data_IF_814936772482
#
_entry.id   IF_814936772482
#
_cell.length_a   1.000
_cell.length_b   1.000
_cell.length_c   1.000
_cell.angle_alpha   90.00
_cell.angle_beta   90.00
_cell.angle_gamma   90.00
#
_symmetry.space_group_name_H-M   'P 1'
#
loop_
_entity.id
_entity.type
_entity.pdbx_description
1 polymer ?
#
# COMPACT_ATOMS: atom_id res chain seq x y z
N UNK A 1 31.17 -33.98 -6.31
CA UNK A 1 30.11 -33.60 -6.39
C UNK A 1 30.30 -32.42 -6.11
N UNK A 2 29.93 -31.04 -6.74
CA UNK A 2 29.97 -29.37 -6.46
C UNK A 2 28.37 -29.62 -6.23
N UNK A 3 27.92 -29.57 -5.21
CA UNK A 3 26.62 -29.06 -4.90
C UNK A 3 26.58 -27.81 -5.16
N UNK A 4 25.59 -27.38 -5.89
CA UNK A 4 25.23 -26.10 -6.70
C UNK A 4 24.93 -25.32 -5.04
N UNK A 5 25.06 -24.17 -5.19
CA UNK A 5 25.03 -23.28 -3.36
C UNK A 5 23.55 -22.97 -4.41
N UNK A 6 22.38 -23.24 -4.23
CA UNK A 6 21.35 -22.37 -4.23
C UNK A 6 20.69 -21.51 -3.54
N UNK A 7 21.22 -19.87 -4.18
CA UNK A 7 21.00 -18.57 -3.53
C UNK A 7 19.43 -18.59 -3.21
N UNK A 8 19.54 -18.14 -1.90
CA UNK A 8 17.62 -17.93 -1.89
C UNK A 8 17.47 -16.52 -1.01
N UNK A 9 16.20 -16.23 -1.44
CA UNK A 9 16.27 -15.48 -0.90
C UNK A 9 15.58 -14.87 0.49
N UNK A 10 15.61 -14.45 1.93
CA UNK A 10 15.16 -14.05 2.66
C UNK A 10 14.56 -12.72 3.06
N UNK A 11 13.25 -12.81 3.84
CA UNK A 11 12.75 -11.49 4.04
C UNK A 11 12.93 -11.79 5.67
N UNK A 12 13.66 -10.92 6.39
CA UNK A 12 13.65 -9.89 7.76
C UNK A 12 13.36 -8.87 8.22
N UNK A 13 12.98 -8.90 9.60
CA UNK A 13 11.84 -7.91 9.50
C UNK A 13 11.85 -7.39 11.68
N UNK A 14 12.99 -8.11 11.94
CA UNK A 14 13.15 -7.77 13.25
C UNK A 14 14.81 -7.40 13.48
N UNK A 15 15.43 -8.83 14.29
CA UNK A 15 16.89 -8.44 14.97
C UNK A 15 17.66 -8.78 13.90
N UNK A 16 17.44 -9.60 12.88
CA UNK A 16 18.34 -9.52 11.78
C UNK A 16 18.51 -8.18 10.80
N UNK A 17 17.67 -7.42 10.49
CA UNK A 17 17.91 -6.35 10.04
C UNK A 17 19.07 -5.39 10.28
N UNK A 18 19.46 -4.73 8.89
CA UNK A 18 20.16 -3.73 9.61
C UNK A 18 20.18 -2.94 10.35
N UNK A 19 21.54 -2.76 11.51
CA UNK A 19 21.59 -2.33 12.82
C UNK A 19 21.11 -2.89 13.62
N UNK A 20 20.50 -4.06 13.21
CA UNK A 20 19.68 -5.30 14.15
C UNK A 20 21.07 -6.23 15.33
N UNK A 21 20.63 -6.11 16.26
CA UNK A 21 21.95 -6.90 17.63
C UNK A 21 22.06 -8.35 16.70
N UNK A 22 21.53 -8.77 15.95
CA UNK A 22 21.44 -10.27 14.94
C UNK A 22 22.25 -9.90 14.21
N UNK A 23 22.13 -8.80 13.19
CA UNK A 23 22.77 -8.37 11.89
C UNK A 23 23.57 -8.87 11.05
N UNK A 24 25.02 -9.57 12.57
CA UNK A 24 26.09 -10.20 11.68
C UNK A 24 26.06 -11.42 11.75
N UNK A 25 24.60 -12.33 12.15
CA UNK A 25 24.23 -13.46 11.12
C UNK A 25 24.39 -13.56 9.57
N UNK A 26 24.00 -12.37 8.98
CA UNK A 26 24.13 -11.78 7.63
C UNK A 26 25.56 -11.42 7.11
N UNK A 27 25.91 -11.52 7.80
CA UNK A 27 27.94 -10.20 7.31
C UNK A 27 28.20 -11.05 6.41
N UNK A 28 27.87 -12.06 6.00
CA UNK A 28 28.49 -13.08 4.47
C UNK A 28 27.34 -12.59 3.44
N UNK A 29 25.88 -12.32 3.36
CA UNK A 29 24.66 -12.31 2.87
C UNK A 29 24.70 -11.16 2.56
N UNK A 30 24.41 -11.20 1.10
CA UNK A 30 23.88 -9.84 -0.14
C UNK A 30 22.84 -9.15 0.27
N UNK A 31 22.62 -7.68 0.74
CA UNK A 31 21.75 -6.45 0.96
C UNK A 31 20.60 -7.09 -0.20
N UNK A 32 19.78 -7.29 -0.58
CA UNK A 32 18.75 -7.09 -2.25
C UNK A 32 17.79 -5.30 -1.37
N UNK A 33 17.40 -5.16 -0.81
CA UNK A 33 16.81 -3.68 -0.72
C UNK A 33 15.46 -3.86 0.46
N UNK A 34 14.94 -2.95 0.70
CA UNK A 34 13.67 -2.77 1.18
C UNK A 34 12.53 -3.49 0.77
N UNK A 35 12.20 -4.50 1.34
CA UNK A 35 10.48 -5.32 1.28
C UNK A 35 9.46 -4.56 2.11
N UNK A 36 7.98 -5.17 1.46
CA UNK A 36 6.76 -5.21 2.51
C UNK A 36 6.08 -6.33 2.13
N UNK A 37 5.60 -7.35 3.51
CA UNK A 37 4.83 -8.17 3.42
C UNK A 37 4.05 -7.98 3.60
N UNK A 38 2.58 -8.18 2.33
CA UNK A 38 1.39 -7.73 3.17
C UNK A 38 0.57 -9.13 3.26
N UNK A 39 -0.64 -8.57 4.23
CA UNK A 39 -1.06 -9.62 5.05
C UNK A 39 -0.75 -10.14 6.24
N UNK A 40 0.43 -9.72 6.51
CA UNK A 40 0.93 -9.90 8.27
C UNK A 40 1.05 -9.05 9.21
N UNK A 41 0.73 -8.91 10.16
CA UNK A 41 1.00 -8.05 11.14
C UNK A 41 2.11 -8.54 12.29
N UNK A 42 3.30 -7.52 12.50
CA UNK A 42 3.85 -7.60 13.42
C UNK A 42 2.91 -7.64 14.55
N UNK A 43 3.82 -7.96 15.96
CA UNK A 43 3.63 -7.83 16.98
C UNK A 43 5.21 -7.43 18.10
N UNK A 44 5.24 -6.58 18.72
CA UNK A 44 6.87 -6.53 20.43
C UNK A 44 6.24 -7.63 20.73
N UNK A 45 7.42 -8.77 21.13
CA UNK A 45 6.94 -9.39 22.06
C UNK A 45 8.12 -9.53 23.23
N UNK A 46 8.19 -8.10 23.31
CA UNK A 46 9.58 -7.35 24.45
C UNK A 46 11.15 -7.67 23.31
N UNK A 47 11.71 -8.41 23.27
CA UNK A 47 13.01 -8.69 22.82
C UNK A 47 13.03 -8.47 21.59
N UNK A 48 11.44 -9.30 20.69
CA UNK A 48 12.52 -9.75 19.48
C UNK A 48 10.82 -9.32 18.66
N UNK A 49 10.31 -8.69 17.52
CA UNK A 49 9.34 -9.05 17.00
C UNK A 49 8.73 -10.27 16.51
N UNK A 50 7.38 -10.74 16.33
CA UNK A 50 6.97 -12.08 16.05
C UNK A 50 6.09 -11.53 14.96
N UNK A 51 5.78 -11.86 13.43
CA UNK A 51 4.62 -11.73 12.41
C UNK A 51 3.88 -12.89 12.45
N UNK A 52 2.20 -12.32 12.35
CA UNK A 52 1.43 -13.65 11.95
C UNK A 52 0.53 -13.51 11.23
N UNK A 53 0.12 -14.29 10.18
CA UNK A 53 -1.14 -14.03 9.26
C UNK A 53 -2.04 -13.04 9.90
N UNK A 54 -2.43 -11.86 8.89
CA UNK A 54 -3.39 -10.98 9.38
C UNK A 54 -3.66 -10.18 7.98
N UNK A 55 -5.16 -10.24 7.76
CA UNK A 55 -5.93 -9.88 6.35
C UNK A 55 -5.47 -7.76 6.41
N UNK A 56 -4.73 -7.24 5.26
CA UNK A 56 -5.06 -6.13 4.90
C UNK A 56 -4.22 -4.99 6.32
N UNK A 57 -2.83 -6.10 7.20
CA UNK A 57 -1.77 -5.61 7.36
C UNK A 57 -0.85 -5.52 6.73
N UNK A 58 0.28 -5.19 7.25
CA UNK A 58 2.02 -5.47 6.39
C UNK A 58 2.83 -4.93 7.28
N UNK A 59 3.85 -5.58 6.97
CA UNK A 59 5.22 -5.52 7.75
C UNK A 59 6.51 -5.32 6.78
N UNK A 60 6.85 -4.38 6.90
CA UNK A 60 8.21 -3.34 6.55
C UNK A 60 9.45 -4.10 6.98
N UNK A 61 10.33 -4.91 5.85
CA UNK A 61 11.55 -5.93 6.22
C UNK A 61 12.68 -5.39 5.35
N UNK A 62 13.68 -6.47 5.37
CA UNK A 62 14.82 -6.14 4.24
C UNK A 62 15.02 -7.48 3.59
N UNK A 63 15.08 -7.76 2.35
CA UNK A 63 15.55 -8.65 1.71
C UNK A 63 16.83 -9.07 1.24
N UNK A 64 17.52 -10.05 1.91
CA UNK A 64 18.68 -10.46 1.63
C UNK A 64 18.99 -11.91 0.61
N UNK A 65 19.87 -12.18 -0.28
CA UNK A 65 20.18 -13.28 -0.90
C UNK A 65 21.05 -13.98 -0.06
N UNK A 66 21.05 -15.22 0.55
CA UNK A 66 21.27 -16.16 1.54
C UNK A 66 21.55 -17.55 0.64
N UNK A 67 22.62 -18.60 1.26
CA UNK A 67 22.87 -19.56 1.14
C UNK A 67 22.36 -20.64 1.85
N UNK A 68 22.52 -21.99 1.32
CA UNK A 68 21.62 -22.77 2.43
C UNK A 68 22.62 -23.14 3.12
N UNK A 69 23.62 -22.71 3.51
CA UNK A 69 24.67 -23.06 5.17
C UNK A 69 23.99 -21.88 6.19
N UNK A 70 23.14 -20.49 5.59
CA UNK A 70 22.99 -19.26 6.26
C UNK A 70 21.89 -19.92 6.84
N UNK A 71 21.25 -20.13 6.09
CA UNK A 71 19.48 -20.87 6.54
C UNK A 71 20.00 -21.73 7.64
N UNK A 72 20.19 -22.68 7.66
CA UNK A 72 20.63 -24.07 8.40
C UNK A 72 20.92 -22.97 9.91
N UNK A 73 22.03 -22.23 9.95
CA UNK A 73 22.59 -21.37 10.46
C UNK A 73 21.16 -20.53 11.50
N UNK A 74 20.61 -19.86 10.07
CA UNK A 74 19.43 -19.05 11.13
C UNK A 74 18.17 -19.73 11.64
N UNK A 75 17.95 -21.07 11.28
CA UNK A 75 17.09 -21.81 11.49
C UNK A 75 17.11 -21.83 13.26
N UNK A 76 18.23 -22.55 13.50
CA UNK A 76 19.23 -22.72 14.95
C UNK A 76 18.61 -21.08 15.95
N UNK A 77 19.05 -20.18 14.84
CA UNK A 77 18.87 -18.43 16.00
C UNK A 77 17.47 -18.18 16.27
N UNK A 78 16.73 -18.48 14.99
CA UNK A 78 15.32 -18.50 15.06
C UNK A 78 14.31 -19.32 16.27
N UNK A 79 15.18 -20.43 16.21
CA UNK A 79 14.36 -22.11 17.03
C UNK A 79 13.15 -22.40 16.01
N UNK A 80 13.32 -22.63 14.40
CA UNK A 80 12.84 -22.72 13.93
C UNK A 80 11.84 -24.55 14.50
N UNK A 81 10.69 -24.50 14.03
CA UNK A 81 9.83 -25.67 14.71
C UNK A 81 9.34 -25.07 16.11
N UNK A 82 10.06 -24.22 17.08
CA UNK A 82 8.99 -24.20 17.95
C UNK A 82 8.67 -22.48 18.47
N UNK A 83 9.83 -21.31 17.71
CA UNK A 83 8.61 -20.21 18.14
C UNK A 83 8.70 -19.54 16.93
N UNK A 84 9.06 -19.85 15.87
CA UNK A 84 9.36 -19.43 14.77
C UNK A 84 9.06 -20.99 13.67
N UNK A 85 8.52 -20.84 12.29
CA UNK A 85 8.02 -21.35 11.26
C UNK A 85 8.82 -20.73 10.33
N UNK A 86 9.44 -21.55 9.59
CA UNK A 86 10.02 -20.44 8.31
C UNK A 86 8.83 -21.07 6.98
N UNK A 87 8.58 -20.16 6.44
CA UNK A 87 7.46 -20.36 5.34
C UNK A 87 7.85 -19.08 4.19
N UNK A 88 7.46 -19.98 3.10
CA UNK A 88 7.94 -19.02 1.65
C UNK A 88 6.72 -18.22 2.07
N UNK A 89 7.17 -16.95 1.52
CA UNK A 89 6.29 -15.80 1.75
C UNK A 89 6.12 -14.90 0.02
N UNK A 90 5.55 -13.93 -0.33
CA UNK A 90 5.40 -13.38 -1.25
C UNK A 90 5.82 -11.58 -0.83
N UNK A 91 6.92 -11.17 -1.22
CA UNK A 91 6.96 -10.19 -0.62
C UNK A 91 7.03 -8.88 -1.51
N UNK A 92 6.78 -7.36 -1.44
CA UNK A 92 6.49 -6.67 -2.91
C UNK A 92 8.39 -5.47 -2.18
N UNK A 93 8.70 -5.44 -3.47
CA UNK A 93 10.25 -5.23 -3.89
C UNK A 93 10.00 -3.75 -4.80
N UNK A 94 11.19 -2.87 -4.61
CA UNK A 94 11.63 -1.87 -5.60
C UNK A 94 11.73 -2.84 -7.41
N UNK A 95 11.41 -4.01 -7.30
CA UNK A 95 11.72 -4.55 -8.78
C UNK A 95 10.39 -5.75 -8.70
N UNK A 96 9.53 -5.43 -7.89
CA UNK A 96 8.66 -6.34 -8.17
C UNK A 96 8.15 -7.30 -6.75
N UNK A 97 7.11 -7.94 -7.05
CA UNK A 97 6.96 -9.28 -6.35
C UNK A 97 8.08 -9.92 -6.34
N UNK A 98 8.64 -10.75 -5.08
CA UNK A 98 9.53 -11.76 -4.93
C UNK A 98 9.22 -12.84 -3.97
N UNK A 99 9.42 -13.80 -3.98
CA UNK A 99 9.36 -15.44 -3.39
C UNK A 99 10.57 -15.15 -1.99
N UNK A 100 10.31 -15.38 -0.87
CA UNK A 100 11.58 -15.04 0.02
C UNK A 100 11.13 -15.81 1.28
N UNK A 101 11.92 -16.63 1.54
CA UNK A 101 11.84 -17.12 3.03
C UNK A 101 11.65 -16.14 4.15
N UNK A 102 10.79 -16.44 5.29
CA UNK A 102 10.34 -15.34 6.38
C UNK A 102 10.12 -16.57 7.59
N UNK A 103 10.52 -16.11 8.64
CA UNK A 103 9.88 -16.94 9.90
C UNK A 103 9.14 -16.31 10.51
N UNK A 104 7.52 -17.50 10.54
CA UNK A 104 6.43 -16.88 10.97
C UNK A 104 6.31 -16.82 12.46
N UNK A 105 5.47 -16.48 13.42
CA UNK A 105 5.69 -16.75 14.85
C UNK A 105 4.43 -17.78 15.18
N UNK A 106 4.80 -19.32 16.21
CA UNK A 106 3.92 -20.38 16.06
C UNK A 106 2.92 -19.76 17.20
N UNK A 107 3.01 -18.94 17.67
CA UNK A 107 1.80 -18.66 18.84
C UNK A 107 0.87 -17.46 18.74
N UNK A 108 0.33 -17.63 19.30
CA UNK A 108 -1.03 -16.06 19.20
C UNK A 108 0.06 -15.26 20.21
N UNK A 109 0.32 -14.19 19.27
CA UNK A 109 1.05 -13.08 20.00
C UNK A 109 -0.38 -12.30 20.87
N UNK A 110 -0.04 -11.19 21.47
CA UNK A 110 -0.56 -10.69 23.11
C UNK A 110 -0.38 -8.96 22.70
N UNK A 111 -1.73 -8.52 22.61
CA UNK A 111 -1.81 -7.27 22.34
C UNK A 111 -2.10 -6.67 21.40
N UNK A 112 -1.76 -5.29 21.05
CA UNK A 112 -2.11 -4.61 18.92
C UNK A 112 -0.93 -4.92 18.63
N UNK A 113 -0.99 -4.78 16.78
CA UNK A 113 0.31 -4.64 15.94
C UNK A 113 0.85 -3.80 16.30
N UNK A 114 1.92 -3.51 16.07
CA UNK A 114 2.85 -2.91 15.70
C UNK A 114 2.19 -2.00 14.02
N UNK A 115 2.95 -1.24 14.46
CA UNK A 115 2.16 -0.18 12.71
C UNK A 115 3.80 0.34 12.62
N UNK A 116 5.33 0.06 13.00
CA UNK A 116 6.18 0.52 12.68
C UNK A 116 7.09 -0.15 12.54
N UNK A 117 8.30 -0.26 11.26
CA UNK A 117 9.06 -1.22 11.56
C UNK A 117 10.00 -1.56 12.96
N UNK A 118 10.39 -2.34 13.16
CA UNK A 118 11.15 -3.39 14.08
C UNK A 118 11.99 -2.06 14.43
N UNK A 119 12.93 -1.78 13.75
CA UNK A 119 14.05 -0.90 13.56
C UNK A 119 13.66 0.39 13.01
N UNK A 120 13.06 1.38 13.43
CA UNK A 120 12.87 2.52 12.71
C UNK A 120 13.86 3.68 13.32
N UNK A 121 13.94 4.42 11.81
CA UNK A 121 14.59 5.19 11.85
C UNK A 121 13.88 6.95 11.63
N UNK A 122 14.20 7.86 12.64
CA UNK A 122 12.93 8.86 11.94
C UNK A 122 13.26 9.65 10.71
N UNK A 123 14.94 9.95 10.52
CA UNK A 123 15.43 10.17 9.34
C UNK A 123 15.11 9.56 8.31
N UNK A 124 14.78 8.02 8.26
CA UNK A 124 14.19 7.13 6.93
C UNK A 124 13.75 8.26 6.33
N UNK A 125 13.91 8.15 5.03
CA UNK A 125 12.88 8.47 3.51
C UNK A 125 12.25 7.55 3.21
N UNK A 126 10.95 8.35 2.79
CA UNK A 126 10.05 7.83 2.26
C UNK A 126 9.23 8.65 1.19
N UNK A 127 8.37 7.84 0.51
CA UNK A 127 7.33 8.39 -0.37
C UNK A 127 5.94 8.86 0.64
N UNK A 128 5.86 10.04 1.00
CA UNK A 128 4.37 10.05 1.32
C UNK A 128 3.08 10.37 0.06
N UNK A 129 2.34 9.37 -0.45
CA UNK A 129 1.18 9.49 -1.56
C UNK A 129 0.25 9.90 -0.95
N UNK A 130 -0.03 11.44 -1.16
CA UNK A 130 -1.28 12.13 -1.21
C UNK A 130 -2.46 12.00 -2.08
N UNK A 131 -3.27 11.73 -1.60
CA UNK A 131 -5.07 11.98 -2.38
C UNK A 131 -5.84 13.15 -1.85
N UNK A 132 -7.33 13.34 -2.61
CA UNK A 132 -7.65 14.43 -2.30
C UNK A 132 -6.95 15.79 -2.31
N UNK A 133 -7.70 16.68 -1.35
CA UNK A 133 -7.29 17.96 -1.22
C UNK A 133 -5.64 18.58 -1.33
N UNK A 134 -4.78 17.38 -0.85
CA UNK A 134 -3.38 17.53 -0.51
C UNK A 134 -2.67 17.23 -1.95
N UNK A 135 -3.47 16.68 -2.95
CA UNK A 135 -2.98 16.77 -4.41
C UNK A 135 -2.67 18.40 -4.51
N UNK A 136 -3.48 19.62 -4.53
CA UNK A 136 -2.75 20.88 -4.49
C UNK A 136 -1.41 20.72 -3.35
N UNK A 137 0.00 21.39 -3.82
CA UNK A 137 1.06 21.17 -3.35
C UNK A 137 0.91 22.39 -2.15
N UNK A 138 0.53 23.33 -2.78
CA UNK A 138 0.30 24.60 -1.68
C UNK A 138 -0.64 24.52 -0.85
N UNK A 139 -1.55 23.38 -0.76
CA UNK A 139 -2.30 22.93 0.49
C UNK A 139 -1.26 21.78 1.35
N UNK A 140 -0.62 20.92 0.69
CA UNK A 140 0.21 19.85 1.48
C UNK A 140 0.92 20.60 2.32
N UNK A 141 2.11 22.05 1.13
CA UNK A 141 2.79 22.51 2.29
C UNK A 141 2.46 23.18 3.43
N UNK A 142 0.89 23.23 3.75
CA UNK A 142 1.35 24.02 4.99
C UNK A 142 1.46 22.81 6.16
N UNK A 143 1.12 21.19 6.04
CA UNK A 143 1.58 20.36 6.85
C UNK A 143 2.79 20.37 6.81
N UNK A 144 3.50 20.97 6.16
CA UNK A 144 5.16 20.78 6.23
C UNK A 144 6.22 21.83 7.07
N UNK A 145 5.46 23.32 6.45
CA UNK A 145 5.94 24.45 6.69
C UNK A 145 5.38 25.19 7.94
N UNK A 146 3.70 24.66 8.11
CA UNK A 146 3.17 25.73 9.13
C UNK A 146 2.49 27.07 8.42
N UNK A 147 1.49 27.80 8.87
CA UNK A 147 0.83 28.92 8.51
C UNK A 147 -0.45 28.65 9.03
N UNK A 148 -1.33 30.08 8.26
CA UNK A 148 -2.84 30.01 8.14
C UNK A 148 -3.03 29.60 6.92
N UNK A 149 -4.03 28.31 6.93
CA UNK A 149 -4.70 28.15 5.29
C UNK A 149 -5.77 28.44 4.69
N UNK A 150 -5.58 29.17 3.89
CA UNK A 150 -6.80 30.46 3.20
C UNK A 150 -7.79 29.42 2.15
N UNK A 151 -7.92 28.03 2.04
CA UNK A 151 -8.98 27.21 1.86
C UNK A 151 -9.50 26.72 2.66
N UNK A 152 -9.02 26.81 3.78
CA UNK A 152 -10.45 26.08 5.37
C UNK A 152 -9.88 26.75 6.48
N UNK A 153 -9.21 28.29 6.71
CA UNK A 153 -9.22 28.99 7.68
C UNK A 153 -8.09 28.33 8.81
N UNK A 154 -7.53 27.64 8.44
CA UNK A 154 -6.88 26.38 9.69
C UNK A 154 -5.83 26.85 9.81
N UNK A 155 -5.47 27.13 10.56
CA UNK A 155 -4.33 27.61 11.27
C UNK A 155 -2.86 25.42 11.23
N UNK A 156 -1.96 25.38 10.89
CA UNK A 156 -1.18 24.38 10.90
C UNK A 156 0.60 24.91 11.25
N UNK A 157 0.69 24.41 12.59
CA UNK A 157 1.96 24.03 13.11
C UNK A 157 3.13 23.86 12.42
N UNK A 158 3.05 23.20 11.45
CA UNK A 158 3.84 22.45 10.67
C UNK A 158 4.81 21.06 11.05
N UNK A 159 5.72 20.68 10.69
CA UNK A 159 6.43 19.83 11.02
C UNK A 159 7.38 20.05 11.77
N UNK A 160 8.14 19.39 12.84
CA UNK A 160 9.94 19.53 13.16
C UNK A 160 10.71 20.37 12.20
N UNK A 161 10.87 19.64 10.97
CA UNK A 161 11.63 19.78 10.05
C UNK A 161 10.65 20.40 9.00
N UNK A 162 10.55 21.95 8.15
CA UNK A 162 9.53 22.45 7.87
C UNK A 162 10.11 22.33 6.59
N UNK A 163 10.82 21.82 5.57
CA UNK A 163 11.00 21.63 4.31
C UNK A 163 10.90 20.15 4.24
N UNK A 164 10.82 19.85 2.92
CA UNK A 164 10.40 18.45 2.16
C UNK A 164 12.20 18.14 2.25
N UNK A 165 12.47 16.77 2.29
CA UNK A 165 13.94 15.97 1.77
C UNK A 165 14.45 16.32 0.70
N UNK A 166 13.71 16.66 -0.47
CA UNK A 166 13.93 16.71 -1.67
C UNK A 166 12.14 16.98 -3.01
N UNK A 167 13.08 18.32 -3.57
CA UNK A 167 11.92 18.47 -4.67
C UNK A 167 11.45 17.60 -5.28
N UNK A 168 11.67 16.52 -5.16
CA UNK A 168 11.11 15.27 -6.27
C UNK A 168 10.05 15.02 -5.88
N UNK A 169 9.07 14.83 -7.07
CA UNK A 169 7.81 14.44 -6.82
C UNK A 169 7.53 13.80 -8.40
N UNK A 170 6.88 12.42 -7.74
CA UNK A 170 6.03 11.63 -8.43
C UNK A 170 4.76 11.71 -8.33
N UNK A 171 3.58 10.94 -9.67
CA UNK A 171 2.38 10.95 -9.60
C UNK A 171 2.51 9.58 -10.31
N UNK A 172 0.96 8.39 -9.26
CA UNK A 172 0.72 7.09 -9.93
C UNK A 172 -0.77 6.76 -9.55
N UNK A 173 -1.08 5.97 -10.43
CA UNK A 173 -2.41 5.58 -9.98
C UNK A 173 -2.28 4.00 -9.23
N UNK A 174 -2.90 4.21 -8.19
CA UNK A 174 -3.20 2.54 -6.79
C UNK A 174 -4.16 2.05 -6.81
N UNK A 175 -4.23 0.63 -7.61
CA UNK A 175 -5.09 -0.19 -6.62
C UNK A 175 -6.47 0.41 -5.67
N UNK A 176 -7.51 0.59 -5.72
CA UNK A 176 -7.99 0.90 -4.68
C UNK A 176 -9.20 2.13 -5.00
N UNK A 177 -9.64 2.60 -3.99
CA UNK A 177 -10.91 3.72 -4.63
C UNK A 177 -10.61 4.98 -3.47
N UNK A 178 -10.27 6.09 -3.70
CA UNK A 178 -10.99 7.28 -3.06
C UNK A 178 -12.57 7.29 -2.93
N UNK A 179 -12.97 7.95 -1.67
CA UNK A 179 -14.15 8.07 -1.32
C UNK A 179 -14.05 9.22 -0.84
N UNK A 180 -15.72 9.89 -0.45
CA UNK A 180 -15.74 10.77 0.44
C UNK A 180 -16.66 10.23 1.19
N UNK A 181 -16.39 10.54 2.81
CA UNK A 181 -17.26 10.08 4.00
C UNK A 181 -16.61 10.89 5.10
N UNK A 182 -17.57 10.31 6.32
CA UNK A 182 -17.40 10.96 7.76
C UNK A 182 -17.88 12.71 7.87
N UNK A 183 -17.84 13.41 8.63
CA UNK A 183 -18.01 14.73 8.48
C UNK A 183 -16.73 15.62 9.18
N UNK A 184 -16.95 16.90 8.67
CA UNK A 184 -15.38 17.67 8.99
C UNK A 184 -16.36 18.88 8.98
N UNK A 185 -15.54 19.08 10.72
CA UNK A 185 -15.83 20.69 10.63
C UNK A 185 -15.44 22.12 10.04
N UNK A 186 -14.24 21.35 9.60
CA UNK A 186 -13.60 22.50 8.82
C UNK A 186 -14.07 22.47 7.23
N UNK A 187 -14.77 21.54 6.52
CA UNK A 187 -15.74 21.42 5.61
C UNK A 187 -17.17 21.69 5.73
N UNK A 188 -17.78 22.63 6.50
CA UNK A 188 -18.90 22.33 6.49
C UNK A 188 -19.72 21.22 6.90
N UNK A 189 -19.52 20.25 7.63
CA UNK A 189 -19.26 19.38 8.06
C UNK A 189 -19.96 18.27 6.65
N UNK A 190 -19.39 18.25 6.00
CA UNK A 190 -19.39 17.45 4.80
C UNK A 190 -18.02 16.24 4.69
N UNK A 191 -18.57 15.51 3.68
CA UNK A 191 -17.50 14.56 3.87
C UNK A 191 -15.95 15.33 3.23
N UNK A 192 -14.94 14.09 3.21
CA UNK A 192 -13.98 14.61 3.00
C UNK A 192 -13.17 13.44 2.34
N UNK A 193 -12.27 13.12 1.66
CA UNK A 193 -11.33 12.40 0.83
C UNK A 193 -10.90 11.32 2.00
N UNK A 194 -11.27 9.79 1.81
CA UNK A 194 -11.02 8.81 2.23
C UNK A 194 -9.89 7.68 1.09
N UNK A 195 -9.15 6.81 1.68
CA UNK A 195 -8.91 5.83 0.50
C UNK A 195 -9.10 4.51 0.98
N UNK A 196 -9.97 3.76 -0.11
CA UNK A 196 -10.25 2.06 0.96
C UNK A 196 -9.64 1.15 -0.57
N UNK A 197 -8.05 0.52 0.54
CA UNK A 197 -7.24 -0.36 -0.93
C UNK A 197 -8.21 -1.61 -1.24
N UNK A 198 -9.30 -2.00 -0.39
CA UNK A 198 -9.87 -3.39 -0.90
C UNK A 198 -11.16 -2.99 -1.90
N UNK A 199 -11.51 -1.20 -2.08
CA UNK A 199 -12.39 -1.26 -2.78
C UNK A 199 -11.82 -1.68 -4.80
N UNK A 200 -12.85 -1.87 -5.42
CA UNK A 200 -12.58 -1.85 -7.13
C UNK A 200 -12.88 -0.39 -7.43
N UNK A 201 -11.37 -0.22 -8.17
CA UNK A 201 -10.98 1.30 -8.95
C UNK A 201 -9.31 1.08 -8.33
N UNK A 202 -8.99 2.42 -9.17
CA UNK A 202 -8.19 2.91 -9.27
C UNK A 202 -7.95 4.54 -7.89
N UNK A 203 -7.18 4.86 -7.94
CA UNK A 203 -6.45 6.18 -7.20
C UNK A 203 -5.73 7.01 -7.62
N UNK A 204 -6.02 7.81 -7.89
CA UNK A 204 -4.37 9.22 -8.67
C UNK A 204 -3.97 9.45 -7.13
N UNK A 205 -2.65 9.06 -7.12
CA UNK A 205 -1.70 10.17 -5.94
C UNK A 205 -0.58 10.89 -6.47
N UNK A 206 -0.07 11.81 -5.57
CA UNK A 206 0.60 12.53 -6.24
C UNK A 206 2.08 12.44 -4.66
N UNK A 207 3.07 12.07 -4.58
CA UNK A 207 4.03 11.48 -4.00
C UNK A 207 4.61 12.51 -4.04
N UNK A 208 5.90 13.09 -2.45
CA UNK A 208 6.22 13.37 -1.51
C UNK A 208 7.47 12.72 -1.14
N UNK A 209 8.73 12.74 -1.37
CA UNK A 209 9.81 13.00 0.00
C UNK A 209 9.95 13.52 1.15
N UNK A 210 9.24 12.42 1.96
CA UNK A 210 9.85 13.17 3.62
C UNK A 210 10.48 12.12 4.06
N UNK A 211 10.71 12.68 5.90
CA UNK A 211 10.98 11.39 6.72
C UNK A 211 9.76 10.73 7.22
N UNK A 212 10.35 9.77 8.02
CA UNK A 212 9.30 8.71 9.22
C UNK A 212 8.81 9.67 9.77
N UNK A 213 9.27 11.15 10.09
CA UNK A 213 9.55 12.08 11.42
C UNK A 213 8.40 12.78 11.09
N UNK A 214 8.47 13.12 9.63
CA UNK A 214 7.42 14.35 8.98
C UNK A 214 6.11 13.55 8.59
N UNK A 215 6.19 12.52 8.49
CA UNK A 215 4.80 11.36 7.90
C UNK A 215 4.34 11.03 9.24
N UNK A 216 4.88 11.24 10.98
CA UNK A 216 3.82 11.54 12.00
C UNK A 216 3.81 12.80 12.73
N UNK A 217 4.39 13.26 11.97
CA UNK A 217 4.04 15.07 12.04
C UNK A 217 2.61 15.58 11.33
N UNK A 218 2.68 15.11 9.51
CA UNK A 218 1.53 15.32 9.13
C UNK A 218 0.14 14.57 9.68
N UNK A 219 0.79 13.36 10.51
CA UNK A 219 -0.50 12.33 10.80
C UNK A 219 -1.37 13.43 11.90
N UNK A 220 -0.18 13.48 12.79
CA UNK A 220 -0.45 14.41 13.85
C UNK A 220 -1.72 15.80 13.52
N UNK A 221 -1.11 16.36 12.67
CA UNK A 221 -1.78 17.28 12.41
C UNK A 221 -3.13 16.79 11.08
N UNK A 222 -3.59 16.09 10.19
CA UNK A 222 -4.34 15.60 10.04
C UNK A 222 -5.82 14.31 10.66
N UNK A 223 -4.94 14.22 12.17
CA UNK A 223 -5.90 13.33 13.06
C UNK A 223 -5.49 12.02 13.42
N UNK A 224 -4.75 11.56 14.34
CA UNK A 224 -4.12 10.14 14.06
C UNK A 224 -5.57 9.19 14.45
N UNK A 225 -6.79 10.18 14.98
CA UNK A 225 -7.72 8.98 15.82
C UNK A 225 -8.00 8.14 14.87
N UNK A 226 -8.73 6.75 15.31
CA UNK A 226 -8.78 5.62 14.20
C UNK A 226 -10.18 5.82 13.16
N UNK A 227 -11.19 6.31 13.53
CA UNK A 227 -12.12 7.46 12.79
C UNK A 227 -11.41 8.41 11.81
N UNK A 228 -10.40 8.61 11.67
CA UNK A 228 -9.70 10.22 10.94
C UNK A 228 -8.65 9.45 9.89
N UNK A 229 -7.72 10.10 9.93
CA UNK A 229 -6.01 9.45 9.46
C UNK A 229 -5.56 8.57 9.89
N UNK A 230 -6.07 7.95 11.05
CA UNK A 230 -5.09 6.56 12.29
C UNK A 230 -4.55 5.76 11.79
N UNK A 231 -4.97 5.28 10.47
CA UNK A 231 -4.01 4.07 9.81
C UNK A 231 -3.16 4.62 8.80
N UNK A 232 -1.91 4.12 8.75
CA UNK A 232 -0.88 4.52 7.58
C UNK A 232 -0.85 2.97 6.83
N UNK A 233 -0.76 3.37 5.14
CA UNK A 233 -1.16 2.02 4.71
C UNK A 233 0.57 1.77 3.98
N UNK A 234 1.11 0.68 3.63
CA UNK A 234 1.91 0.63 3.00
C UNK A 234 1.87 0.20 1.33
N UNK A 235 2.12 1.02 0.47
CA UNK A 235 1.32 0.91 -1.10
C UNK A 235 2.69 -0.07 -1.94
N UNK A 236 3.81 0.04 -1.30
CA UNK A 236 5.22 -0.66 -1.80
C UNK A 236 6.20 -0.61 -1.47
N UNK A 237 7.24 -0.36 -2.59
CA UNK A 237 8.83 0.08 -2.55
C UNK A 237 8.50 1.06 -3.66
N UNK A 238 9.38 1.91 -3.80
CA UNK A 238 9.32 2.60 -4.58
C UNK A 238 10.42 2.76 -5.71
N UNK A 239 10.83 2.55 -7.17
CA UNK A 239 12.12 2.14 -7.89
C UNK A 239 13.56 2.41 -7.07
N UNK A 240 13.63 3.41 -6.38
CA UNK A 240 14.52 4.08 -5.79
C UNK A 240 15.14 3.46 -4.42
N UNK A 241 14.09 2.50 -4.16
CA UNK A 241 14.18 1.47 -3.01
C UNK A 241 13.43 2.04 -1.52
N UNK A 242 13.01 3.22 -1.31
CA UNK A 242 11.99 4.18 -0.38
C UNK A 242 10.82 3.24 -0.51
N UNK A 243 10.36 3.16 0.96
CA UNK A 243 8.73 2.80 0.79
C UNK A 243 7.79 3.76 0.38
N UNK A 244 6.45 3.62 0.03
CA UNK A 244 5.40 4.26 -0.43
C UNK A 244 4.61 4.25 0.23
N UNK A 245 4.22 5.08 1.65
CA UNK A 245 2.91 5.10 2.91
C UNK A 245 2.07 6.11 1.98
N UNK A 246 0.75 5.63 2.66
CA UNK A 246 -0.56 6.76 2.57
C UNK A 246 -1.27 6.81 3.73
N UNK A 247 -2.23 7.75 4.50
CA UNK A 247 -2.80 7.56 5.48
C UNK A 247 -4.37 7.69 4.92
N UNK A 248 -5.21 6.56 6.00
CA UNK A 248 -6.33 7.03 5.62
C UNK A 248 -6.86 6.54 7.21
N UNK A 249 -7.96 6.33 7.42
CA UNK A 249 -9.09 5.52 8.39
C UNK A 249 -8.99 4.29 8.45
N UNK A 250 -9.15 3.68 9.91
CA UNK A 250 -9.29 2.35 9.87
C UNK A 250 -10.90 1.68 9.66
N UNK A 251 -11.62 2.49 9.39
CA UNK A 251 -13.03 2.12 9.40
C UNK A 251 -13.50 2.96 7.80
N UNK A 252 -14.39 2.27 7.20
CA UNK A 252 -15.03 2.59 6.41
C UNK A 252 -16.39 3.36 6.52
N UNK A 253 -16.39 4.20 5.80
CA UNK A 253 -17.01 5.69 6.48
C UNK A 253 -18.11 5.57 5.60
N UNK A 254 -19.89 6.01 5.87
CA UNK A 254 -20.47 6.03 4.96
C UNK A 254 -20.66 7.38 4.01
N UNK A 255 -20.98 7.23 2.71
CA UNK A 255 -20.88 8.39 2.00
C UNK A 255 -21.67 9.73 2.74
N UNK A 256 -20.49 10.76 2.75
CA UNK A 256 -21.27 12.05 2.74
C UNK A 256 -20.71 13.00 1.82
N UNK A 257 -21.59 13.20 1.03
CA UNK A 257 -21.16 14.40 -0.27
C UNK A 257 -19.96 15.71 0.15
N UNK A 258 -18.96 15.72 -0.50
CA UNK A 258 -17.97 16.76 0.19
C UNK A 258 -18.90 18.59 -0.18
N UNK A 259 -17.86 19.25 0.20
CA UNK A 259 -18.42 20.57 0.22
C UNK A 259 -17.73 21.13 -1.15
N UNK A 260 -18.72 22.01 -1.95
CA UNK A 260 -18.42 22.14 -3.36
C UNK A 260 -17.20 23.19 -3.23
N UNK A 261 -16.72 23.69 -2.17
CA UNK A 261 -14.87 24.10 -2.20
C UNK A 261 -14.48 23.25 -1.84
N UNK A 262 -14.31 22.06 -1.43
CA UNK A 262 -12.90 21.17 -1.04
C UNK A 262 -13.21 20.48 -2.37
N UNK A 263 -14.15 20.32 -2.81
CA UNK A 263 -14.72 19.51 -4.37
C UNK A 263 -13.60 20.20 -5.51
N UNK A 264 -13.93 21.29 -5.54
CA UNK A 264 -13.44 22.62 -6.44
C UNK A 264 -11.63 22.48 -6.28
N UNK A 265 -11.60 22.74 -5.06
CA UNK A 265 -9.82 22.15 -5.01
C UNK A 265 -9.42 21.59 -5.35
N UNK A 266 -9.81 20.22 -5.07
CA UNK A 266 -9.43 19.28 -5.31
C UNK A 266 -9.40 19.06 -7.12
N UNK A 267 -10.59 19.12 -7.69
CA UNK A 267 -10.06 19.52 -9.44
C UNK A 267 -9.54 20.49 -9.60
N UNK A 268 -9.49 21.75 -9.02
CA UNK A 268 -7.66 22.58 -9.96
C UNK A 268 -6.86 21.94 -9.55
N UNK A 269 -6.42 21.30 -8.33
CA UNK A 269 -5.15 20.71 -8.33
C UNK A 269 -4.77 19.45 -9.16
N UNK A 270 -6.36 18.78 -9.74
CA UNK A 270 -5.61 17.78 -10.64
C UNK A 270 -5.68 18.17 -11.98
N UNK A 271 -6.39 19.67 -12.64
CA UNK A 271 -6.15 20.28 -13.93
C UNK A 271 -4.35 21.01 -13.76
N UNK A 272 -4.75 21.69 -12.83
CA UNK A 272 -3.05 22.43 -12.92
C UNK A 272 -2.08 22.18 -12.46
N UNK A 273 -1.92 21.20 -11.58
CA UNK A 273 -0.42 20.72 -11.24
C UNK A 273 -0.48 19.17 -11.42
N UNK A 274 -1.69 18.41 -11.59
CA UNK A 274 -1.18 17.45 -11.97
C UNK A 274 -2.05 16.16 -13.51
N UNK A 275 -1.71 17.50 -14.43
CA UNK A 275 -1.51 17.19 -15.58
C UNK A 275 -3.16 16.76 -16.26
N UNK A 276 -4.40 16.49 -15.50
CA UNK A 276 -5.34 16.47 -15.97
C UNK A 276 -6.13 16.95 -16.91
N UNK A 277 -7.00 16.57 -17.83
CA UNK A 277 -7.74 18.23 -18.72
C UNK A 277 -9.11 17.75 -17.65
N UNK A 278 -10.10 19.03 -17.90
CA UNK A 278 -11.44 19.50 -17.14
C UNK A 278 -12.06 17.91 -17.02
N UNK A 279 -12.57 17.18 -18.02
CA UNK A 279 -13.24 16.03 -18.73
C UNK A 279 -12.54 15.14 -17.59
N UNK A 280 -10.91 14.92 -18.05
CA UNK A 280 -10.65 13.66 -17.16
C UNK A 280 -11.00 14.14 -15.76
N UNK A 281 -10.13 15.12 -15.08
CA UNK A 281 -10.64 15.73 -13.63
C UNK A 281 -12.46 15.13 -12.98
N UNK A 282 -13.29 15.72 -13.99
CA UNK A 282 -14.43 15.64 -13.84
C UNK A 282 -15.27 13.82 -13.65
N UNK A 283 -14.87 13.46 -14.90
CA UNK A 283 -14.88 11.93 -14.78
C UNK A 283 -14.16 11.10 -13.48
N UNK A 284 -13.14 11.48 -13.24
CA UNK A 284 -12.41 11.02 -11.95
C UNK A 284 -12.78 11.27 -10.84
N UNK A 285 -13.55 12.53 -10.65
CA UNK A 285 -14.60 12.54 -9.24
C UNK A 285 -15.54 12.25 -9.63
N UNK A 286 -16.55 12.24 -10.32
CA UNK A 286 -17.84 11.38 -10.82
C UNK A 286 -17.78 10.01 -9.88
N UNK A 287 -16.32 9.19 -10.59
CA UNK A 287 -16.19 8.12 -10.36
C UNK A 287 -16.21 8.12 -8.23
N UNK A 288 -15.56 8.92 -7.77
CA UNK A 288 -15.15 8.83 -6.37
C UNK A 288 -16.36 9.12 -5.63
N UNK A 289 -17.33 9.93 -6.39
CA UNK A 289 -18.89 10.53 -5.89
C UNK A 289 -19.61 9.15 -6.23
N UNK A 290 -19.21 8.14 -6.87
CA UNK A 290 -20.49 7.15 -7.13
C UNK A 290 -20.76 6.30 -5.91
N UNK A 291 -21.90 6.40 -5.41
CA UNK A 291 -22.37 4.94 -4.73
C UNK A 291 -22.90 3.99 -4.86
N UNK A 292 -23.68 3.21 -6.18
CA UNK A 292 -23.46 2.43 -6.59
C UNK A 292 -21.70 1.47 -6.52
N UNK A 293 -20.84 2.00 -7.44
CA UNK A 293 -20.19 1.12 -7.43
C UNK A 293 -19.10 0.95 -5.92
N UNK A 294 -19.18 1.52 -4.46
CA UNK A 294 -19.01 0.78 -3.20
C UNK A 294 -19.64 0.04 -2.85
N UNK A 295 -20.15 -1.12 -3.37
CA UNK A 295 -20.70 -1.99 -3.17
C UNK A 295 -20.11 -3.54 -2.80
N UNK A 296 -19.35 -3.51 -2.84
CA UNK A 296 -18.57 -4.65 -1.80
C UNK A 296 -18.30 -4.81 -0.50
N UNK A 297 -19.29 -4.41 0.40
CA UNK A 297 -19.21 -4.36 1.65
C UNK A 297 -18.94 -5.87 2.13
N UNK A 298 -18.39 -6.54 2.86
CA UNK A 298 -18.23 -7.92 3.99
C UNK A 298 -19.09 -7.14 5.04
N UNK A 299 -20.57 -7.74 4.87
CA UNK A 299 -21.52 -7.21 6.33
C UNK A 299 -21.33 -8.89 6.41
N UNK A 300 -20.67 -8.61 7.77
CA UNK A 300 -20.83 -9.88 8.95
C UNK A 300 -22.13 -9.41 9.64
N UNK A 301 -22.70 -10.98 9.57
CA UNK A 301 -23.85 -10.88 10.20
C UNK A 301 -23.73 -11.06 11.83
N UNK A 302 -24.56 -10.86 12.48
CA UNK A 302 -24.65 -11.17 14.15
C UNK A 302 -23.74 -11.96 15.08
N UNK A 303 -23.54 -13.13 13.81
CA UNK A 303 -22.78 -14.47 14.58
C UNK A 303 -21.71 -14.26 13.49
N UNK A 304 -20.51 -13.39 12.81
CA UNK A 304 -19.52 -12.78 12.12
C UNK A 304 -19.28 -13.90 11.26
N UNK A 305 -19.98 -14.75 10.45
CA UNK A 305 -20.17 -15.28 9.55
C UNK A 305 -19.88 -14.29 8.39
N UNK A 306 -19.63 -14.91 7.35
CA UNK A 306 -19.04 -13.94 6.13
C UNK A 306 -20.32 -14.48 5.20
N UNK A 307 -21.58 -12.89 5.09
CA UNK A 307 -22.67 -13.26 4.19
C UNK A 307 -21.75 -12.87 2.49
N UNK A 308 -21.44 -13.43 1.88
CA UNK A 308 -20.97 -12.59 0.49
C UNK A 308 -22.59 -13.08 -0.72
N UNK A 309 -23.49 -11.35 -0.54
CA UNK A 309 -24.44 -11.48 -1.23
C UNK A 309 -23.51 -11.36 -2.78
N UNK A 310 -23.34 -12.75 -3.50
CA UNK A 310 -23.06 -12.99 -4.90
C UNK A 310 -23.74 -12.12 -5.71
N UNK A 311 -23.94 -10.82 -6.14
CA UNK A 311 -24.20 -10.02 -7.22
C UNK A 311 -23.35 -11.01 -8.21
N UNK A 312 -24.62 -11.98 -9.12
CA UNK A 312 -23.81 -12.37 -10.52
C UNK A 312 -23.35 -10.43 -11.49
N UNK A 313 -22.23 -10.40 -11.33
CA UNK A 313 -21.36 -9.88 -12.02
C UNK A 313 -21.84 -10.37 -13.82
N UNK A 314 -22.41 -9.65 -14.53
CA UNK A 314 -22.56 -9.68 -16.20
C UNK A 314 -21.48 -10.15 -16.60
N UNK A 315 -20.56 -10.87 -17.51
CA UNK A 315 -19.66 -11.04 -18.38
C UNK A 315 -19.08 -9.92 -18.54
N UNK A 316 -20.02 -9.28 -19.56
CA UNK A 316 -19.78 -7.68 -19.82
C UNK A 316 -19.61 -6.46 -18.78
N UNK A 317 -19.76 -6.54 -17.69
CA UNK A 317 -19.44 -5.98 -16.44
C UNK A 317 -17.97 -6.30 -16.21
N UNK A 318 -17.75 -7.58 -16.33
CA UNK A 318 -16.51 -7.75 -15.37
C UNK A 318 -15.51 -7.75 -16.76
N UNK A 319 -15.62 -7.75 -18.28
CA UNK A 319 -14.90 -7.73 -19.03
C UNK A 319 -14.67 -5.61 -19.15
N UNK A 320 -15.30 -5.00 -19.03
CA UNK A 320 -14.85 -3.70 -18.99
C UNK A 320 -14.53 -3.53 -17.81
N UNK A 321 -14.73 -4.27 -16.60
CA UNK A 321 -13.70 -3.51 -15.27
C UNK A 321 -12.04 -3.82 -15.58
N UNK A 322 -11.82 -5.82 -16.38
CA UNK A 322 -10.63 -5.93 -16.56
C UNK A 322 -9.84 -5.18 -17.79
N UNK A 323 -10.97 -4.76 -19.11
CA UNK A 323 -10.27 -4.13 -20.25
C UNK A 323 -9.62 -2.97 -19.67
N UNK A 324 -10.10 -1.91 -19.03
CA UNK A 324 -9.47 -1.23 -18.43
C UNK A 324 -8.12 -1.18 -17.47
N UNK A 325 -8.08 -2.29 -16.64
CA UNK A 325 -6.53 -2.55 -15.77
C UNK A 325 -5.72 -3.44 -16.94
N UNK A 326 -6.50 -3.97 -17.95
CA UNK A 326 -5.23 -4.53 -19.31
C UNK A 326 -4.50 -2.93 -20.03
N UNK A 327 -5.83 -2.21 -20.49
CA UNK A 327 -5.09 -1.15 -20.96
C UNK A 327 -3.63 -0.45 -20.46
N UNK A 328 -4.29 0.29 -18.47
CA UNK A 328 -3.39 0.52 -17.69
C UNK A 328 -2.00 -0.03 -18.11
N UNK A 329 -2.29 -1.51 -17.82
CA UNK A 329 -0.97 -2.40 -17.98
C UNK A 329 -0.05 -2.16 -19.43
N UNK A 330 -0.82 -2.51 -20.17
CA UNK A 330 -0.14 -1.83 -21.82
C UNK A 330 0.29 -0.46 -21.98
N UNK A 331 -0.50 0.59 -21.53
CA UNK A 331 -0.09 1.47 -21.05
C UNK A 331 1.39 1.64 -20.57
N UNK A 332 1.35 1.13 -19.11
CA UNK A 332 2.73 1.41 -18.47
C UNK A 332 3.59 0.60 -19.14
N UNK A 333 3.34 -0.30 -19.50
CA UNK A 333 4.65 -1.08 -20.61
C UNK A 333 4.85 -0.40 -21.91
N UNK A 334 4.00 0.24 -22.45
CA UNK A 334 4.57 1.24 -23.75
C UNK A 334 5.14 2.56 -23.63
N UNK A 335 4.93 3.54 -22.16
CA UNK A 335 5.67 4.55 -22.00
C UNK A 335 6.84 4.53 -21.68
N UNK A 336 7.54 3.47 -22.03
CA UNK A 336 8.97 3.29 -22.23
C UNK A 336 9.96 2.70 -20.89
N UNK A 337 9.60 1.43 -20.98
CA UNK A 337 10.77 0.74 -20.55
C UNK A 337 10.90 -1.26 -21.24
N UNK A 338 11.90 -1.45 -21.98
CA UNK A 338 11.77 -2.43 -22.28
C UNK A 338 11.43 -3.63 -21.59
N UNK A 339 9.84 -4.08 -21.39
CA UNK A 339 9.79 -5.52 -21.09
C UNK A 339 9.87 -6.38 -21.95
N UNK A 340 11.15 -7.08 -21.45
CA UNK A 340 11.51 -8.21 -22.37
C UNK A 340 10.97 -9.26 -22.18
N UNK A 341 10.31 -10.49 -23.28
CA UNK A 341 9.59 -11.40 -23.28
C UNK A 341 9.91 -12.73 -22.23
N UNK A 342 11.19 -12.38 -21.71
CA UNK A 342 11.72 -13.84 -21.26
C UNK A 342 11.54 -13.70 -19.97
N UNK A 343 10.77 -13.08 -18.90
CA UNK A 343 10.42 -12.95 -17.14
C UNK A 343 9.44 -13.70 -17.29
N UNK A 344 9.11 -14.82 -16.80
CA UNK A 344 7.83 -15.53 -16.94
C UNK A 344 6.85 -15.63 -15.69
N UNK A 345 7.16 -14.21 -15.12
CA UNK A 345 6.84 -13.86 -13.75
C UNK A 345 6.21 -12.62 -13.84
N UNK A 346 5.87 -11.84 -14.78
CA UNK A 346 5.49 -10.53 -14.52
C UNK A 346 3.53 -10.36 -14.37
N UNK A 347 3.77 -9.70 -13.48
CA UNK A 347 1.90 -9.48 -12.91
C UNK A 347 1.26 -9.24 -14.61
N UNK A 348 1.39 -9.10 -15.90
CA UNK A 348 1.00 -8.92 -16.75
C UNK A 348 0.47 -10.61 -17.71
N UNK A 349 1.47 -11.31 -16.80
CA UNK A 349 1.30 -12.55 -17.37
C UNK A 349 0.55 -13.22 -16.67
N UNK A 350 0.33 -13.28 -15.52
CA UNK A 350 -1.11 -13.55 -14.73
C UNK A 350 -2.29 -12.96 -15.32
N UNK A 351 -2.31 -12.23 -15.55
CA UNK A 351 -3.40 -11.67 -15.75
C UNK A 351 -3.60 -12.16 -17.21
N UNK A 352 -2.87 -12.06 -17.94
CA UNK A 352 -3.27 -12.70 -19.25
C UNK A 352 -3.51 -14.22 -19.54
N UNK A 353 -2.55 -14.97 -18.21
CA UNK A 353 -2.74 -16.40 -18.13
C UNK A 353 -4.28 -16.35 -17.61
N UNK A 354 -4.70 -15.65 -16.80
CA UNK A 354 -6.60 -15.72 -16.08
C UNK A 354 -7.13 -15.15 -17.02
N UNK A 355 -6.97 -14.65 -18.09
CA UNK A 355 -7.99 -14.15 -19.35
C UNK A 355 -7.82 -15.26 -20.10
N UNK A 356 -7.02 -15.78 -20.27
CA UNK A 356 -7.04 -17.16 -21.44
C UNK A 356 -7.50 -18.14 -20.70
N UNK A 357 -7.71 -18.19 -19.30
CA UNK A 357 -8.12 -19.46 -18.86
C UNK A 357 -9.31 -19.18 -18.61
N UNK A 358 -10.16 -18.13 -18.16
CA UNK A 358 -11.89 -17.77 -18.10
C UNK A 358 -12.33 -17.79 -19.50
N UNK A 359 -11.48 -16.74 -20.76
CA UNK A 359 -11.85 -17.33 -22.24
C UNK A 359 -12.57 -18.37 -22.65
N UNK A 360 -11.53 -19.81 -22.22
CA UNK A 360 -11.12 -21.03 -22.48
C UNK A 360 -12.60 -21.46 -21.73
N UNK A 361 -13.09 -21.28 -20.76
CA UNK A 361 -14.13 -21.80 -19.74
C UNK A 361 -15.40 -21.03 -20.38
N UNK A 362 -15.39 -20.04 -20.79
CA UNK A 362 -16.43 -19.27 -21.40
C UNK A 362 -16.65 -19.88 -22.82
N UNK A 363 -15.62 -20.43 -23.28
CA UNK A 363 -16.16 -21.04 -24.72
C UNK A 363 -16.38 -22.54 -24.35
N UNK A 364 -15.85 -23.45 -23.43
CA UNK A 364 -16.54 -24.42 -23.14
C UNK A 364 -17.71 -24.35 -22.53
N UNK A 365 -18.43 -23.77 -22.15
CA UNK A 365 -19.25 -23.58 -21.85
C UNK A 365 -20.59 -23.02 -22.52
N UNK A 366 -19.96 -22.66 -24.21
CA UNK A 366 -20.92 -22.31 -25.07
C UNK A 366 -21.27 -23.33 -25.99
N UNK A 367 -20.22 -24.31 -26.12
CA UNK A 367 -20.45 -25.64 -26.80
C UNK A 367 -21.43 -26.75 -26.28
N UNK A 368 -21.38 -26.33 -25.26
CA UNK A 368 -22.57 -27.66 -24.03
C UNK A 368 -23.93 -27.45 -23.80
N UNK A 369 -24.43 -25.83 -24.82
CA UNK A 369 -25.57 -25.79 -25.01
C UNK A 369 -25.96 -25.81 -26.38
#
# INVERSE_FOLDING_TARGET
>A
MKTSIQNQLLFVYGTLMHNGRAEYLLSGSKFIGKAILKDYAMYDLGSFPGIVSKKGEWVEGELYLIDDSDLSRLDRYEGEGDLYQRELVTVESSTGQKQAWAYIYLRKPEGKPMREPWINNDEDVIWYAVYGSNLCKKRFMYYVEGGDCEANGRHYDGCRMKHLVSDEEFRAWFPGQMYFGNNSGTWNHKGVAFYDPNASGRTFMRMYKVTREQLWDIQGQECRKPEWYGRILALGIHADGCPIYTLTSEYHHSFNAPDNSYLSLISQALVEENGFTEAEAKAYLDECLDKKKRRTVIVKDKEGKNETTKRKITYEEWIEGHARDLAWIVEMAYNGRHVTPDAGNHPANLVLHMLECDVERALQKKEQK
#
